data_IF_913245950434
#
_entry.id   IF_913245950434
#
_cell.length_a   1.000
_cell.length_b   1.000
_cell.length_c   1.000
_cell.angle_alpha   90.00
_cell.angle_beta   90.00
_cell.angle_gamma   90.00
#
_symmetry.space_group_name_H-M   'P 1'
#
loop_
_entity.id
_entity.type
_entity.pdbx_description
1 polymer ?
#
# COMPACT_ATOMS: atom_id res chain seq x y z
N UNK A 1 -15.79 -13.31 15.12
CA UNK A 1 -14.32 -13.37 14.81
C UNK A 1 -13.72 -12.66 13.21
N UNK A 2 -13.35 -11.85 12.97
CA UNK A 2 -13.01 -11.35 12.24
C UNK A 2 -13.39 -11.39 10.44
N UNK A 3 -14.17 -10.09 10.05
CA UNK A 3 -14.46 -10.48 8.49
C UNK A 3 -13.24 -10.31 7.31
N UNK A 4 -12.72 -11.39 7.48
CA UNK A 4 -11.19 -11.50 6.42
C UNK A 4 -11.10 -12.12 5.46
N UNK A 5 -12.51 -12.40 4.94
CA UNK A 5 -12.73 -13.40 3.70
C UNK A 5 -12.26 -13.10 2.25
N UNK A 6 -12.21 -11.41 1.87
CA UNK A 6 -12.23 -11.07 0.92
C UNK A 6 -11.32 -10.05 0.45
N UNK A 7 -9.55 -9.93 1.29
CA UNK A 7 -8.85 -8.85 0.31
C UNK A 7 -8.86 -9.01 -0.51
N UNK A 8 -8.65 -8.33 -1.87
CA UNK A 8 -8.36 -8.59 -3.25
C UNK A 8 -6.81 -9.16 -3.36
N UNK A 9 -6.83 -10.37 -3.87
CA UNK A 9 -5.42 -10.91 -3.93
C UNK A 9 -4.39 -10.07 -4.54
N UNK A 10 -4.40 -8.91 -5.13
CA UNK A 10 -3.26 -7.60 -5.67
C UNK A 10 -3.23 -7.19 -4.51
N UNK A 11 -4.16 -6.46 -4.02
CA UNK A 11 -3.85 -5.91 -2.49
C UNK A 11 -2.87 -6.51 -1.95
N UNK A 12 -3.05 -7.92 -1.10
CA UNK A 12 -2.14 -8.84 -0.19
C UNK A 12 -1.26 -8.87 -0.87
N UNK A 13 -0.66 -9.16 -2.48
CA UNK A 13 0.41 -9.32 -3.26
C UNK A 13 0.93 -8.21 -2.95
N UNK A 14 0.51 -6.71 -3.28
CA UNK A 14 1.37 -6.12 -3.28
C UNK A 14 1.57 -5.00 -1.63
N UNK A 15 0.40 -5.83 -0.84
CA UNK A 15 1.08 -5.45 0.62
C UNK A 15 2.37 -6.28 1.24
N UNK A 16 2.44 -7.86 0.74
CA UNK A 16 3.51 -8.63 0.77
C UNK A 16 4.57 -8.11 0.90
N UNK A 17 5.03 -7.53 -1.20
CA UNK A 17 5.92 -7.23 -1.39
C UNK A 17 6.65 -5.66 -0.68
N UNK A 18 5.59 -4.52 -0.44
CA UNK A 18 6.14 -3.70 0.61
C UNK A 18 6.30 -3.61 1.50
N UNK A 19 5.97 -5.09 2.04
CA UNK A 19 5.82 -4.92 3.88
C UNK A 19 7.53 -5.84 3.57
N UNK A 20 8.37 -6.19 2.65
CA UNK A 20 9.26 -6.58 2.36
C UNK A 20 10.37 -5.64 2.41
N UNK A 21 10.02 -4.37 1.79
CA UNK A 21 10.96 -2.85 1.54
C UNK A 21 10.93 -2.46 2.42
N UNK A 22 12.20 -1.85 2.85
CA UNK A 22 12.18 -0.65 3.54
C UNK A 22 11.43 0.89 3.28
N UNK A 23 11.35 1.39 4.36
CA UNK A 23 10.16 2.96 4.03
C UNK A 23 10.36 3.57 2.75
N UNK A 24 11.64 3.72 2.38
CA UNK A 24 12.10 4.49 1.03
C UNK A 24 12.21 3.95 0.32
N UNK A 25 12.27 1.96 -0.20
CA UNK A 25 11.87 2.05 -1.35
C UNK A 25 10.75 1.54 -1.46
N UNK A 26 10.08 1.28 -0.56
CA UNK A 26 8.12 1.27 -0.65
C UNK A 26 7.47 2.24 -1.48
N UNK A 27 7.81 3.49 -1.58
CA UNK A 27 7.63 4.74 -1.83
C UNK A 27 8.73 5.30 -2.72
N UNK A 28 9.36 4.64 -3.38
CA UNK A 28 10.52 5.27 -4.74
C UNK A 28 9.38 4.92 -5.55
N UNK A 29 10.08 6.15 -7.11
CA UNK A 29 9.22 5.50 -7.94
C UNK A 29 9.01 4.28 -8.68
N UNK A 30 10.48 3.81 -8.31
CA UNK A 30 10.40 2.28 -9.01
C UNK A 30 9.64 1.44 -8.34
N UNK A 31 8.69 1.30 -6.84
CA UNK A 31 7.87 1.23 -6.46
C UNK A 31 6.57 1.59 -6.45
N UNK A 32 6.44 2.61 -7.17
CA UNK A 32 5.24 3.34 -6.96
C UNK A 32 3.54 2.91 -7.29
N UNK A 33 4.08 2.13 -8.81
CA UNK A 33 3.19 0.84 -9.02
C UNK A 33 2.54 0.15 -8.25
N UNK A 34 3.64 -0.46 -7.09
CA UNK A 34 3.13 -1.81 -6.33
C UNK A 34 2.21 -0.64 -4.84
N UNK A 35 2.43 0.57 -4.78
CA UNK A 35 1.60 1.21 -3.95
C UNK A 35 0.41 1.59 -4.25
N UNK A 36 0.46 1.99 -5.54
CA UNK A 36 -0.60 2.28 -6.33
C UNK A 36 -2.00 0.95 -6.47
N UNK A 37 -1.12 -0.22 -6.59
CA UNK A 37 -1.89 -1.25 -6.51
C UNK A 37 -2.66 -1.31 -5.33
N UNK A 38 -1.83 -1.14 -4.06
CA UNK A 38 -2.14 -1.62 -2.87
C UNK A 38 -3.47 -0.76 -2.96
N UNK A 39 -3.38 1.01 -2.83
CA UNK A 39 -4.32 2.02 -2.83
C UNK A 39 -5.66 1.67 -3.51
N UNK A 40 -5.37 0.71 -4.78
CA UNK A 40 -6.59 0.64 -5.57
C UNK A 40 -7.36 -0.61 -5.26
N UNK A 41 -6.86 -1.49 -4.90
CA UNK A 41 -7.44 -2.83 -3.73
C UNK A 41 -7.53 -2.86 -2.76
N UNK A 42 -7.06 -1.56 -1.62
CA UNK A 42 -7.43 -1.59 -0.63
C UNK A 42 -9.04 -1.91 0.02
N UNK A 43 -8.87 -2.16 1.06
CA UNK A 43 -10.58 -2.11 1.65
C UNK A 43 -10.88 -0.38 1.81
N UNK A 44 -11.83 0.04 1.84
CA UNK A 44 -12.28 1.34 2.75
C UNK A 44 -11.69 2.26 4.04
N UNK A 45 -11.25 0.90 4.75
CA UNK A 45 -10.82 1.02 6.22
C UNK A 45 -9.54 1.22 6.40
N UNK A 46 -8.93 0.50 5.32
CA UNK A 46 -7.35 0.33 4.95
C UNK A 46 -6.92 1.24 4.06
N UNK A 47 -7.70 1.96 3.37
CA UNK A 47 -7.27 3.51 2.63
C UNK A 47 -6.83 4.94 3.01
N UNK A 48 -7.56 5.33 4.03
CA UNK A 48 -6.79 6.42 4.77
C UNK A 48 -5.16 6.20 5.45
N UNK A 49 -4.89 4.99 5.65
CA UNK A 49 -3.74 4.77 5.99
C UNK A 49 -2.50 4.54 5.05
N UNK A 50 -3.06 3.72 3.50
CA UNK A 50 -1.86 3.93 2.57
C UNK A 50 -2.26 5.83 2.05
N UNK A 51 -2.79 6.72 2.35
CA UNK A 51 -3.33 7.84 2.05
C UNK A 51 -2.38 8.81 2.42
N UNK A 52 -2.04 8.52 3.85
CA UNK A 52 -1.25 9.26 5.06
C UNK A 52 0.17 9.04 4.78
N UNK A 53 0.72 7.54 4.11
CA UNK A 53 1.87 7.22 3.84
C UNK A 53 2.42 7.46 2.16
N UNK A 54 1.36 7.74 1.92
CA UNK A 54 1.63 8.26 0.05
C UNK A 54 1.83 10.01 0.87
N UNK A 55 1.28 10.86 1.09
CA UNK A 55 0.95 12.49 1.69
C UNK A 55 2.05 12.72 2.12
N UNK A 56 2.87 12.03 3.35
CA UNK A 56 4.48 12.09 3.91
C UNK A 56 5.57 11.85 2.59
N UNK A 57 5.31 10.88 1.66
CA UNK A 57 6.44 10.85 0.81
C UNK A 57 6.27 12.03 -0.29
N UNK A 58 4.93 12.37 -0.83
CA UNK A 58 5.38 13.61 -1.56
C UNK A 58 5.61 14.77 -0.91
N UNK A 59 5.63 15.26 0.46
CA UNK A 59 5.80 15.87 0.91
C UNK A 59 7.67 16.16 0.86
N UNK A 60 8.49 14.88 0.97
CA UNK A 60 9.78 14.57 0.65
C UNK A 60 10.64 14.30 -0.22
N UNK A 61 9.59 14.90 -1.09
CA UNK A 61 9.89 14.72 -2.86
C UNK A 61 9.64 16.19 -3.39
#
# INVERSE_FOLDING_TARGET
>A
MSENDSLHPKFVEAMRKLKEMSEEDRLSESNKDLFEQAMNYAPLDIQPQLIEIKKKYQDLH
#
